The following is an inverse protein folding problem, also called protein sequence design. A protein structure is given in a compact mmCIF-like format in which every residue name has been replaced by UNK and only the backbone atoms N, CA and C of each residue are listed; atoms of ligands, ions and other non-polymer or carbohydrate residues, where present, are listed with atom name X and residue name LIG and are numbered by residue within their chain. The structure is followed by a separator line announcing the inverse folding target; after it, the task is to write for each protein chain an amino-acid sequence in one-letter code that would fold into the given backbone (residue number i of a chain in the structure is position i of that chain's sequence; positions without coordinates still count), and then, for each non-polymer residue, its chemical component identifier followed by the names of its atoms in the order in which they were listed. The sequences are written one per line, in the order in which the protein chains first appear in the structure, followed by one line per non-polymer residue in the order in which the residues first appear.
data_IF_844908116711
#
_entry.id   IF_844908116711
#
_cell.length_a   1.000
_cell.length_b   1.000
_cell.length_c   1.000
_cell.angle_alpha   90.00
_cell.angle_beta   90.00
_cell.angle_gamma   90.00
#
_symmetry.space_group_name_H-M   'P 1'
#
loop_
_entity.id
_entity.type
_entity.pdbx_description
1 polymer ?
#
# COMPACT_ATOMS: atom_id res chain seq x y z
N UNK A 1 -39.03 14.38 -128.36
CA UNK A 1 -39.10 16.02 -127.73
C UNK A 1 -39.74 15.93 -126.46
N UNK A 2 -41.00 15.49 -126.98
CA UNK A 2 -41.93 15.23 -125.38
C UNK A 2 -41.29 14.50 -124.42
N UNK A 3 -40.91 13.41 -124.76
CA UNK A 3 -39.59 11.88 -123.88
C UNK A 3 -38.47 12.76 -122.87
N UNK A 4 -37.75 13.51 -123.35
CA UNK A 4 -36.71 13.97 -123.29
C UNK A 4 -37.02 15.00 -122.36
N UNK A 5 -38.16 16.00 -122.11
CA UNK A 5 -38.80 16.75 -120.96
C UNK A 5 -38.93 16.12 -120.27
N UNK A 6 -40.06 14.65 -120.19
CA UNK A 6 -40.85 14.51 -119.54
C UNK A 6 -39.39 13.13 -118.62
N UNK A 7 -38.47 12.57 -119.21
CA UNK A 7 -37.49 12.56 -119.00
C UNK A 7 -36.57 13.06 -117.59
N UNK A 8 -36.25 14.56 -117.88
CA UNK A 8 -35.79 15.25 -117.37
C UNK A 8 -36.58 15.88 -116.26
N UNK A 9 -37.58 16.42 -116.61
CA UNK A 9 -38.12 16.17 -115.22
C UNK A 9 -38.66 15.16 -114.12
N UNK A 10 -38.74 14.28 -114.57
CA UNK A 10 -38.81 13.02 -113.58
C UNK A 10 -37.75 12.60 -113.03
N UNK A 11 -36.11 12.84 -113.58
CA UNK A 11 -35.16 12.54 -112.98
C UNK A 11 -34.54 13.46 -111.97
N UNK A 12 -35.49 14.98 -112.42
CA UNK A 12 -34.73 16.18 -111.22
C UNK A 12 -35.48 15.90 -110.45
N UNK A 13 -36.73 15.94 -110.68
CA UNK A 13 -37.79 15.16 -109.18
C UNK A 13 -37.91 14.35 -108.10
N UNK A 14 -37.12 13.10 -109.02
CA UNK A 14 -37.02 12.39 -108.57
C UNK A 14 -34.86 12.48 -107.23
N UNK A 15 -34.42 12.98 -107.93
CA UNK A 15 -32.90 13.31 -107.46
C UNK A 15 -33.48 14.41 -106.46
N UNK A 16 -34.71 15.56 -106.38
CA UNK A 16 -34.35 16.44 -105.13
C UNK A 16 -35.41 16.00 -104.68
N UNK A 17 -36.61 14.72 -104.30
CA UNK A 17 -36.97 14.06 -103.67
C UNK A 17 -36.28 13.49 -102.68
N UNK A 18 -35.45 12.63 -102.80
CA UNK A 18 -34.55 11.67 -102.70
C UNK A 18 -33.45 12.31 -102.00
N UNK A 19 -33.06 13.25 -102.45
CA UNK A 19 -31.85 14.06 -101.73
C UNK A 19 -32.65 14.94 -100.68
N UNK A 20 -34.01 15.04 -100.33
CA UNK A 20 -34.41 16.10 -99.67
C UNK A 20 -34.40 14.72 -98.23
N UNK A 21 -35.55 13.90 -98.88
CA UNK A 21 -35.60 12.52 -97.81
C UNK A 21 -34.34 11.93 -97.29
N UNK A 22 -33.14 11.98 -97.50
CA UNK A 22 -31.99 11.70 -97.62
C UNK A 22 -31.25 12.72 -96.16
N UNK A 23 -31.36 13.89 -97.03
CA UNK A 23 -31.17 14.62 -95.54
C UNK A 23 -31.71 14.11 -94.40
N UNK A 24 -33.03 14.64 -94.69
CA UNK A 24 -34.32 15.10 -93.36
C UNK A 24 -34.05 13.09 -92.63
N UNK A 25 -33.89 12.11 -92.96
CA UNK A 25 -33.61 10.95 -92.17
C UNK A 25 -32.61 11.08 -92.01
N UNK A 26 -31.44 11.37 -92.85
CA UNK A 26 -30.29 11.54 -91.92
C UNK A 26 -29.70 12.44 -90.44
N UNK A 27 -30.40 13.97 -90.55
CA UNK A 27 -30.58 14.49 -89.78
C UNK A 27 -31.66 14.12 -88.36
N UNK A 28 -32.64 13.68 -88.62
CA UNK A 28 -33.69 13.19 -87.92
C UNK A 28 -32.64 11.57 -87.30
N UNK A 29 -32.10 10.82 -87.71
CA UNK A 29 -31.37 9.98 -87.38
C UNK A 29 -30.49 10.22 -86.42
N UNK A 30 -29.42 11.28 -87.01
CA UNK A 30 -28.45 11.83 -86.15
C UNK A 30 -28.98 12.66 -85.24
N UNK A 31 -29.69 13.06 -84.71
CA UNK A 31 -30.25 14.11 -83.71
C UNK A 31 -30.96 13.24 -83.21
N UNK A 32 -31.74 12.22 -83.33
CA UNK A 32 -32.18 10.91 -82.23
C UNK A 32 -31.26 10.16 -81.72
N UNK A 33 -30.42 9.99 -82.34
CA UNK A 33 -29.43 8.83 -81.78
C UNK A 33 -28.39 9.59 -81.10
N UNK A 34 -27.84 10.82 -81.53
CA UNK A 34 -27.07 11.29 -80.90
C UNK A 34 -26.93 12.03 -79.67
N UNK A 35 -28.66 12.67 -79.63
CA UNK A 35 -28.93 13.27 -78.16
C UNK A 35 -29.41 12.44 -77.40
N UNK A 36 -30.42 11.30 -77.96
CA UNK A 36 -30.71 9.98 -77.05
C UNK A 36 -29.44 9.45 -76.38
N UNK A 37 -28.40 8.72 -76.95
CA UNK A 37 -27.21 8.25 -76.67
C UNK A 37 -26.54 9.20 -75.73
N UNK A 38 -26.50 9.97 -76.57
CA UNK A 38 -25.03 10.89 -75.81
C UNK A 38 -25.70 11.33 -74.36
N UNK A 39 -26.91 11.92 -74.35
CA UNK A 39 -27.23 12.64 -73.14
C UNK A 39 -28.00 11.55 -72.22
N UNK A 40 -28.36 10.27 -72.41
CA UNK A 40 -28.55 9.33 -71.78
C UNK A 40 -27.48 8.45 -71.12
N UNK A 41 -26.52 8.07 -71.97
CA UNK A 41 -25.27 7.62 -71.85
C UNK A 41 -24.29 8.71 -70.52
N UNK A 42 -24.29 9.58 -71.31
CA UNK A 42 -23.60 10.72 -70.49
C UNK A 42 -24.10 11.00 -69.21
N UNK A 43 -25.76 11.63 -69.18
CA UNK A 43 -25.95 11.60 -67.59
C UNK A 43 -25.97 10.17 -67.27
N UNK A 44 -26.31 8.91 -67.39
CA UNK A 44 -26.81 7.90 -66.40
C UNK A 44 -25.62 7.58 -65.69
N UNK A 45 -24.06 7.52 -66.61
CA UNK A 45 -22.99 7.00 -66.33
C UNK A 45 -22.22 7.78 -65.35
N UNK A 46 -22.38 9.18 -65.93
CA UNK A 46 -22.01 10.54 -65.48
C UNK A 46 -22.77 10.43 -63.84
N UNK A 47 -23.79 10.70 -63.74
CA UNK A 47 -24.60 10.67 -62.36
C UNK A 47 -24.55 9.56 -61.58
N UNK A 48 -24.72 8.23 -61.93
CA UNK A 48 -24.36 6.79 -61.26
C UNK A 48 -23.28 6.58 -60.79
N UNK A 49 -22.16 6.52 -61.74
CA UNK A 49 -20.72 6.65 -61.16
C UNK A 49 -20.63 7.78 -60.32
N UNK A 50 -20.21 8.75 -60.87
CA UNK A 50 -20.10 9.51 -59.76
C UNK A 50 -20.83 9.87 -58.33
N UNK A 51 -22.47 9.31 -58.55
CA UNK A 51 -22.92 9.25 -57.37
C UNK A 51 -22.26 7.92 -56.39
N UNK A 52 -22.78 7.04 -56.98
CA UNK A 52 -22.20 6.07 -56.39
C UNK A 52 -20.66 5.82 -56.44
N UNK A 53 -19.61 6.00 -56.69
CA UNK A 53 -18.39 6.57 -56.38
C UNK A 53 -18.24 7.33 -54.82
N UNK A 54 -18.57 8.58 -55.32
CA UNK A 54 -18.38 9.72 -54.24
C UNK A 54 -19.19 9.14 -53.35
N UNK A 55 -20.84 8.70 -53.12
CA UNK A 55 -21.39 8.17 -51.92
C UNK A 55 -20.78 7.36 -51.41
N UNK A 56 -20.34 6.35 -51.98
CA UNK A 56 -19.60 4.94 -51.19
C UNK A 56 -18.55 4.86 -50.46
N UNK A 57 -17.62 6.09 -51.52
CA UNK A 57 -16.20 6.05 -51.28
C UNK A 57 -15.95 6.85 -49.58
N UNK A 58 -17.00 8.22 -49.94
CA UNK A 58 -17.23 9.15 -48.76
C UNK A 58 -17.52 8.28 -47.54
N UNK A 59 -18.50 7.69 -47.81
CA UNK A 59 -19.62 7.61 -46.85
C UNK A 59 -18.70 6.23 -46.00
N UNK A 60 -18.00 5.26 -47.08
CA UNK A 60 -17.03 4.05 -46.30
C UNK A 60 -15.70 4.62 -46.02
N UNK A 61 -15.11 5.54 -46.15
CA UNK A 61 -13.80 6.37 -45.90
C UNK A 61 -14.26 6.88 -44.85
N UNK A 62 -15.26 7.70 -44.94
CA UNK A 62 -15.10 8.54 -43.30
C UNK A 62 -15.59 7.73 -42.52
N UNK A 63 -16.79 6.99 -42.32
CA UNK A 63 -17.29 5.66 -41.40
C UNK A 63 -16.10 5.13 -41.13
N UNK A 64 -15.62 4.58 -41.85
CA UNK A 64 -14.45 3.47 -40.85
C UNK A 64 -13.45 4.36 -40.96
N UNK A 65 -12.89 5.45 -41.39
CA UNK A 65 -11.95 6.57 -40.77
C UNK A 65 -12.30 6.80 -39.63
N UNK A 66 -13.47 7.44 -39.47
CA UNK A 66 -13.76 8.33 -38.53
C UNK A 66 -14.41 7.36 -37.08
N UNK A 67 -15.25 5.73 -37.06
CA UNK A 67 -15.60 4.92 -36.57
C UNK A 67 -14.00 4.58 -35.39
N UNK A 68 -13.23 4.17 -36.82
CA UNK A 68 -11.75 3.49 -35.94
C UNK A 68 -11.34 4.44 -35.76
N UNK A 69 -10.87 5.57 -36.05
CA UNK A 69 -9.43 6.51 -35.25
C UNK A 69 -10.46 6.93 -33.57
N UNK A 70 -11.52 7.00 -34.08
CA UNK A 70 -12.63 7.56 -32.68
C UNK A 70 -12.51 6.41 -31.66
N UNK A 71 -13.11 5.60 -32.28
CA UNK A 71 -12.95 3.96 -31.19
C UNK A 71 -12.01 4.26 -30.49
N UNK A 72 -10.43 3.73 -31.72
CA UNK A 72 -9.30 3.18 -31.42
C UNK A 72 -9.11 4.50 -30.39
N UNK A 73 -8.52 5.40 -30.57
CA UNK A 73 -8.20 6.56 -30.08
C UNK A 73 -8.87 6.60 -29.03
N UNK A 74 -10.18 6.91 -28.47
CA UNK A 74 -11.06 6.69 -27.40
C UNK A 74 -10.86 6.17 -26.74
N UNK A 75 -11.14 4.65 -26.97
CA UNK A 75 -10.92 3.87 -25.80
C UNK A 75 -9.45 3.32 -25.12
N UNK A 76 -8.51 3.52 -26.24
CA UNK A 76 -7.20 3.22 -26.09
C UNK A 76 -6.65 4.47 -24.90
N UNK A 77 -6.93 5.66 -25.00
CA UNK A 77 -6.23 6.24 -24.41
C UNK A 77 -7.46 6.54 -22.93
N UNK A 78 -8.74 6.21 -23.18
CA UNK A 78 -9.76 6.24 -22.00
C UNK A 78 -9.33 5.18 -20.95
N UNK A 79 -9.05 3.92 -21.34
CA UNK A 79 -8.71 2.90 -21.24
C UNK A 79 -7.23 2.99 -20.40
N UNK A 80 -6.25 3.48 -20.99
CA UNK A 80 -5.04 3.42 -20.65
C UNK A 80 -4.84 4.11 -19.52
N UNK A 81 -5.34 6.09 -19.68
CA UNK A 81 -5.72 6.68 -18.85
C UNK A 81 -6.11 6.57 -17.15
N UNK A 82 -7.60 6.02 -17.39
CA UNK A 82 -8.30 5.17 -16.77
C UNK A 82 -7.80 4.20 -15.98
N UNK A 83 -7.00 2.87 -15.97
CA UNK A 83 -6.38 2.29 -15.70
C UNK A 83 -5.21 2.44 -14.80
N UNK A 84 -4.01 3.40 -15.56
CA UNK A 84 -3.29 3.58 -15.31
C UNK A 84 -3.04 4.24 -14.38
N UNK A 85 -3.60 5.65 -14.38
CA UNK A 85 -4.69 6.58 -12.94
C UNK A 85 -4.73 5.97 -12.06
N UNK A 86 -6.32 5.07 -12.05
CA UNK A 86 -6.71 4.15 -11.12
C UNK A 86 -6.01 3.56 -10.36
N UNK A 87 -5.16 2.57 -10.99
CA UNK A 87 -4.30 1.67 -10.46
C UNK A 87 -3.64 2.14 -9.72
N UNK A 88 -2.49 3.33 -10.25
CA UNK A 88 -1.33 3.70 -9.60
C UNK A 88 -1.63 4.47 -8.65
N UNK A 89 -3.16 5.69 -8.71
CA UNK A 89 -3.74 6.41 -7.47
C UNK A 89 -3.52 5.21 -6.52
N UNK A 90 -4.73 4.16 -6.79
CA UNK A 90 -5.70 3.63 -5.28
C UNK A 90 -4.26 2.51 -5.24
N UNK A 91 -3.26 1.92 -5.63
CA UNK A 91 -2.16 1.24 -5.39
C UNK A 91 -1.37 2.09 -4.05
N UNK A 92 -1.38 3.35 -4.86
CA UNK A 92 -0.08 4.16 -4.10
C UNK A 92 -0.63 4.67 -3.19
N UNK A 93 -2.27 5.28 -3.41
CA UNK A 93 -2.50 5.52 -1.80
C UNK A 93 -2.73 4.53 -0.75
N UNK A 94 -3.34 3.36 -1.49
CA UNK A 94 -4.02 2.14 -0.31
C UNK A 94 -2.79 1.92 0.14
N UNK A 95 -1.25 1.57 -0.42
CA UNK A 95 -0.04 0.87 -0.07
C UNK A 95 0.37 1.80 1.14
N UNK A 96 0.53 3.03 0.71
CA UNK A 96 1.16 4.27 0.95
C UNK A 96 0.51 4.16 2.92
N UNK A 97 -0.99 4.59 2.71
CA UNK A 97 -1.87 4.82 3.78
C UNK A 97 -1.64 3.85 4.36
N UNK A 98 -1.96 2.53 4.08
CA UNK A 98 -1.95 1.71 4.90
C UNK A 98 -0.64 1.06 5.44
N UNK A 99 0.18 0.93 4.71
CA UNK A 99 1.27 0.60 5.33
C UNK A 99 1.65 1.66 6.40
N UNK A 100 2.18 2.89 5.83
CA UNK A 100 2.31 3.81 6.92
C UNK A 100 0.87 4.07 8.44
N UNK A 101 0.13 3.44 8.24
CA UNK A 101 -0.93 3.93 9.38
C UNK A 101 -0.59 2.35 9.93
N UNK A 102 -0.43 1.29 9.34
CA UNK A 102 -0.34 -0.43 10.25
C UNK A 102 0.64 0.03 10.62
N UNK A 103 2.40 0.73 10.28
CA UNK A 103 3.55 0.87 10.93
C UNK A 103 3.32 1.89 11.91
N UNK A 104 3.17 2.97 11.71
CA UNK A 104 3.01 4.04 13.12
C UNK A 104 2.28 3.53 13.81
N UNK A 105 0.77 2.62 14.37
CA UNK A 105 0.24 1.94 14.84
C UNK A 105 0.70 0.99 15.72
N UNK A 106 0.83 -0.06 14.50
CA UNK A 106 1.97 -1.00 15.32
C UNK A 106 2.96 -0.89 15.89
N UNK A 107 3.99 0.56 15.22
CA UNK A 107 5.05 0.44 16.29
C UNK A 107 4.88 1.31 17.48
N UNK A 108 3.88 2.42 16.93
CA UNK A 108 3.51 2.89 18.39
C UNK A 108 2.83 2.12 19.68
N UNK A 109 2.13 1.67 18.95
CA UNK A 109 0.72 0.83 20.36
C UNK A 109 1.76 -0.41 20.88
N UNK A 110 2.57 -1.19 19.67
CA UNK A 110 3.17 -2.28 20.78
C UNK A 110 4.67 -1.61 21.65
N UNK A 111 5.07 -1.02 20.93
CA UNK A 111 6.17 -0.11 21.45
C UNK A 111 6.36 0.24 22.85
N UNK A 112 5.25 1.24 22.68
CA UNK A 112 4.58 1.68 23.91
C UNK A 112 4.00 1.11 25.06
N UNK A 113 3.17 0.09 24.29
CA UNK A 113 2.29 -0.97 25.73
C UNK A 113 3.36 -1.87 26.06
N UNK A 114 4.07 -2.26 25.41
CA UNK A 114 5.01 -3.41 25.36
C UNK A 114 6.53 -3.05 26.40
N UNK A 115 7.00 -1.64 26.15
CA UNK A 115 8.30 -0.77 26.80
C UNK A 115 7.20 -0.34 28.17
N UNK A 116 5.95 0.21 28.40
CA UNK A 116 5.74 0.87 29.56
C UNK A 116 5.19 -0.55 30.48
N UNK A 117 4.87 -1.41 30.08
CA UNK A 117 4.57 -2.47 30.81
C UNK A 117 5.44 -3.35 31.02
N UNK A 118 6.46 -3.71 30.32
CA UNK A 118 7.77 -4.54 30.71
C UNK A 118 7.79 -4.07 31.56
N UNK A 119 8.59 -2.24 31.20
CA UNK A 119 9.32 -1.37 32.13
C UNK A 119 8.50 -1.50 33.54
N UNK A 120 7.84 -0.92 33.48
CA UNK A 120 6.68 -0.57 34.39
C UNK A 120 6.40 -1.91 35.41
N UNK A 121 6.07 -3.02 35.26
CA UNK A 121 5.69 -4.30 35.74
C UNK A 121 7.42 -5.07 35.88
N UNK A 122 8.06 -4.63 35.20
CA UNK A 122 9.91 -5.68 35.56
C UNK A 122 10.00 -4.79 36.67
N UNK A 123 10.07 -3.42 36.65
CA UNK A 123 10.81 -2.56 37.52
C UNK A 123 9.96 -2.63 38.98
N UNK A 124 8.63 -2.49 38.78
CA UNK A 124 8.12 -2.59 40.17
C UNK A 124 8.12 -4.19 40.77
N UNK A 125 7.92 -4.89 40.08
CA UNK A 125 7.73 -6.51 40.50
C UNK A 125 9.31 -6.81 41.17
N UNK A 126 10.19 -6.51 40.34
CA UNK A 126 11.48 -6.75 40.37
C UNK A 126 12.54 -5.81 41.55
N UNK A 127 12.08 -4.49 41.55
CA UNK A 127 12.34 -3.47 42.87
C UNK A 127 11.77 -4.03 43.82
N UNK A 128 10.33 -3.70 43.99
CA UNK A 128 9.22 -4.68 45.49
C UNK A 128 9.93 -5.52 45.70
N UNK A 129 9.79 -7.02 44.90
CA UNK A 129 10.43 -8.31 45.58
C UNK A 129 11.68 -8.24 45.96
N UNK A 130 12.39 -7.84 45.21
CA UNK A 130 13.44 -7.89 45.34
C UNK A 130 14.21 -7.16 46.67
N UNK A 131 13.72 -5.89 46.83
CA UNK A 131 13.84 -5.04 48.40
C UNK A 131 13.39 -5.40 49.13
N UNK A 132 12.02 -5.82 48.93
CA UNK A 132 11.38 -6.15 50.26
C UNK A 132 11.72 -7.43 50.85
N UNK A 133 12.57 -8.81 50.28
CA UNK A 133 12.69 -10.03 50.21
C UNK A 133 14.19 -9.88 50.76
N UNK A 134 15.12 -9.06 49.41
CA UNK A 134 16.80 -8.70 50.38
C UNK A 134 16.47 -8.05 52.05
N UNK A 135 15.62 -6.92 51.71
CA UNK A 135 16.03 -6.26 53.22
C UNK A 135 15.36 -6.79 54.11
N UNK A 136 14.10 -7.58 54.22
CA UNK A 136 13.48 -8.31 55.31
C UNK A 136 14.28 -9.64 55.61
N UNK A 137 14.86 -10.56 54.71
CA UNK A 137 15.57 -11.79 54.90
C UNK A 137 16.99 -10.69 55.56
N UNK A 138 17.39 -9.72 54.86
CA UNK A 138 18.51 -9.72 55.04
C UNK A 138 18.96 -8.82 56.59
N UNK A 139 17.56 -8.11 56.71
CA UNK A 139 17.42 -7.22 58.22
C UNK A 139 17.34 -8.47 58.80
N UNK A 140 16.15 -9.20 58.82
CA UNK A 140 16.09 -10.34 60.37
C UNK A 140 16.47 -11.16 60.50
N UNK A 141 17.81 -11.77 59.41
CA UNK A 141 18.56 -12.96 59.65
C UNK A 141 19.70 -12.42 60.33
N UNK A 142 20.35 -11.12 59.69
CA UNK A 142 21.18 -10.45 60.22
C UNK A 142 21.25 -9.79 61.29
N UNK A 143 19.98 -8.94 61.91
CA UNK A 143 19.65 -8.63 63.11
C UNK A 143 19.69 -9.60 64.45
N UNK A 144 18.54 -10.81 63.73
CA UNK A 144 18.27 -11.85 64.64
C UNK A 144 19.65 -12.87 65.06
N UNK A 145 20.41 -12.75 64.02
CA UNK A 145 21.48 -14.09 64.53
C UNK A 145 22.82 -13.00 65.05
N UNK A 146 23.10 -11.53 64.67
CA UNK A 146 23.90 -10.99 64.94
C UNK A 146 23.29 -10.84 66.34
N UNK A 147 22.34 -10.45 66.92
CA UNK A 147 21.88 -9.73 68.32
C UNK A 147 21.97 -11.45 68.74
N UNK A 148 21.17 -12.14 68.42
CA UNK A 148 21.34 -13.28 69.62
C UNK A 148 22.91 -14.12 69.75
N UNK A 149 23.16 -14.05 68.84
CA UNK A 149 25.18 -14.38 68.88
C UNK A 149 25.74 -14.01 69.54
N UNK A 150 25.88 -12.42 69.45
CA UNK A 150 26.48 -10.66 70.01
C UNK A 150 25.80 -11.36 71.46
N UNK A 151 24.66 -11.15 71.48
CA UNK A 151 24.56 -11.12 73.08
C UNK A 151 24.46 -12.36 73.40
N UNK A 152 24.21 -13.32 73.73
CA UNK A 152 24.15 -14.83 74.16
C UNK A 152 25.76 -15.36 74.51
N UNK A 153 26.49 -14.52 73.24
CA UNK A 153 27.87 -15.36 73.39
C UNK A 153 28.83 -13.58 73.88
N UNK A 154 28.35 -13.11 73.95
CA UNK A 154 29.18 -11.75 74.90
C UNK A 154 28.61 -11.77 76.32
N UNK A 155 27.47 -11.94 76.54
CA UNK A 155 26.56 -11.88 78.10
C UNK A 155 26.99 -13.27 78.31
N UNK A 156 27.30 -14.74 78.01
CA UNK A 156 27.14 -15.32 78.65
C UNK A 156 28.92 -15.77 79.06
N UNK A 157 29.39 -15.30 77.98
CA UNK A 157 30.96 -15.21 78.42
C UNK A 157 31.35 -14.43 78.85
N UNK A 158 30.94 -13.02 79.28
CA UNK A 158 31.80 -12.18 79.87
C UNK A 158 30.90 -12.10 81.39
N UNK A 159 29.89 -12.17 81.45
CA UNK A 159 29.28 -12.55 83.13
C UNK A 159 29.62 -14.02 82.95
N UNK A 160 29.95 -15.32 82.32
CA UNK A 160 30.42 -16.31 82.97
C UNK A 160 31.60 -16.26 83.31
N UNK A 161 32.57 -16.09 82.82
CA UNK A 161 34.54 -15.26 82.94
C UNK A 161 34.12 -13.89 84.10
N UNK A 162 34.19 -13.35 83.93
CA UNK A 162 33.54 -11.75 84.86
C UNK A 162 32.92 -12.66 86.34
N UNK A 163 32.23 -13.09 86.58
CA UNK A 163 31.79 -13.95 87.82
C UNK A 163 32.36 -14.58 88.55
N UNK A 164 33.26 -15.91 87.26
CA UNK A 164 33.61 -16.71 88.03
C UNK A 164 34.96 -16.06 88.65
N UNK A 165 35.68 -15.00 87.61
CA UNK A 165 36.56 -14.79 88.06
C UNK A 165 36.94 -14.16 89.16
N UNK A 166 35.86 -12.97 89.41
CA UNK A 166 35.62 -11.96 90.36
C UNK A 166 35.10 -13.37 91.71
N UNK A 167 34.50 -14.23 91.36
CA UNK A 167 33.74 -14.83 92.93
C UNK A 167 34.73 -15.91 93.22
N UNK A 168 35.86 -16.82 92.19
CA UNK A 168 36.72 -17.43 92.81
C UNK A 168 38.10 -16.26 93.04
N UNK A 169 38.28 -15.42 92.37
CA UNK A 169 39.83 -14.82 93.31
C UNK A 169 39.18 -14.14 94.67
N UNK A 170 38.13 -13.33 94.88
CA UNK A 170 36.96 -12.71 95.51
C UNK A 170 37.54 -14.03 97.38
N UNK A 171 36.52 -14.81 97.20
CA UNK A 171 36.11 -16.05 97.66
C UNK A 171 37.80 -16.70 98.21
N UNK A 172 38.97 -16.78 97.65
CA UNK A 172 40.05 -17.07 97.73
C UNK A 172 40.73 -16.10 98.35
N UNK A 173 40.60 -14.61 98.23
CA UNK A 173 41.15 -13.67 98.96
C UNK A 173 40.77 -13.65 100.30
N UNK A 174 39.09 -13.67 100.27
CA UNK A 174 39.01 -14.01 101.69
C UNK A 174 38.92 -15.16 102.67
N UNK A 175 39.34 -16.35 102.33
CA UNK A 175 39.79 -17.06 102.98
C UNK A 175 41.16 -17.42 103.05
N UNK A 176 42.22 -17.12 102.22
CA UNK A 176 43.37 -16.40 102.67
C UNK A 176 43.52 -15.48 103.63
N UNK A 177 42.62 -14.28 103.57
CA UNK A 177 42.15 -13.30 105.04
C UNK A 177 41.83 -13.88 106.40
N UNK A 178 41.47 -14.88 105.94
CA UNK A 178 40.45 -15.42 107.20
C UNK A 178 41.35 -16.30 107.72
N UNK A 179 42.20 -17.55 107.01
CA UNK A 179 43.22 -18.22 107.38
C UNK A 179 44.42 -17.42 108.36
N UNK A 180 44.76 -16.13 107.54
CA UNK A 180 45.88 -15.27 107.81
C UNK A 180 44.96 -14.85 109.71
N UNK A 181 44.06 -14.48 109.87
CA UNK A 181 43.30 -13.89 111.14
C UNK A 181 42.93 -15.25 112.03
N UNK A 182 42.84 -16.03 111.88
CA UNK A 182 42.46 -17.44 112.32
C UNK A 182 44.31 -18.10 113.12
N UNK A 183 44.80 -17.76 112.16
CA UNK A 183 46.03 -18.17 112.70
C UNK A 183 46.92 -17.11 114.03
N UNK A 184 46.73 -16.05 113.36
CA UNK A 184 47.28 -14.88 114.68
C UNK A 184 45.79 -14.88 115.68
N UNK A 185 44.88 -15.63 115.76
CA UNK A 185 44.13 -15.58 117.07
C UNK A 185 44.93 -17.19 117.98
N UNK A 186 45.37 -17.66 117.44
CA UNK A 186 46.19 -18.99 117.59
C UNK A 186 47.44 -18.85 118.46
N UNK A 187 47.90 -18.00 118.09
CA UNK A 187 49.27 -17.70 118.88
C UNK A 187 49.28 -16.40 119.94
N UNK A 188 48.01 -15.86 120.06
CA UNK A 188 48.05 -14.86 121.05
C UNK A 188 46.74 -15.87 122.44
N UNK A 189 47.15 -16.63 122.17
CA UNK A 189 45.94 -17.23 123.36
C UNK A 189 47.27 -18.89 124.04
N UNK A 190 48.68 -18.68 124.54
CA UNK A 190 49.05 -19.60 125.04
C UNK A 190 50.21 -18.42 125.89
#
# INVERSE_FOLDING_TARGET
MNTYIHTYIHTYMHACMHACMHACMHACMHTYIHTYIHTYIHTYIHTYIHTYIHTYIHTYIHTYIHTYIHTYIHTYIHTYIHTYIHTYIHTYIHTYIHTYIHTYIHTYIHTYIHTYIHTYIHTYIHTYIHTYIHTYIHTYIHTYIHTYIHTYIHTYIHTYIHTYIHTYVFINYERLLSMRTSGNIHEQTV
#
